data_IF_900139103849
#
_entry.id   IF_900139103849
#
_cell.length_a   1.000
_cell.length_b   1.000
_cell.length_c   1.000
_cell.angle_alpha   90.00
_cell.angle_beta   90.00
_cell.angle_gamma   90.00
#
_symmetry.space_group_name_H-M   'P 1'
#
loop_
_entity.id
_entity.type
_entity.pdbx_description
1 polymer ?
#
# COMPACT_ATOMS: atom_id res chain seq x y z
N UNK A 1 -64.49 21.42 7.95
CA UNK A 1 -65.46 22.80 8.92
C UNK A 1 -65.83 22.67 10.13
N UNK A 2 -65.44 24.05 10.81
CA UNK A 2 -64.85 25.55 10.96
C UNK A 2 -64.13 25.55 11.78
N UNK A 3 -62.72 25.95 11.64
CA UNK A 3 -61.79 27.21 11.60
C UNK A 3 -61.41 27.43 13.09
N UNK A 4 -60.96 28.36 13.86
CA UNK A 4 -60.20 29.71 14.25
C UNK A 4 -59.52 29.60 15.48
N UNK A 5 -57.91 29.92 15.39
CA UNK A 5 -57.36 30.15 16.83
C UNK A 5 -58.07 32.21 16.08
N UNK A 6 -57.70 32.22 17.67
CA UNK A 6 -56.76 33.64 17.46
C UNK A 6 -55.79 33.64 18.27
N UNK A 7 -54.21 34.07 17.98
CA UNK A 7 -52.98 34.57 18.68
C UNK A 7 -53.54 36.06 19.38
N UNK A 8 -52.66 35.88 20.43
CA UNK A 8 -52.38 37.68 21.26
C UNK A 8 -51.34 37.37 21.98
N UNK A 9 -50.40 37.81 22.18
CA UNK A 9 -49.47 38.39 22.59
C UNK A 9 -48.46 38.00 24.14
N UNK A 10 -47.12 38.20 24.12
CA UNK A 10 -46.58 39.16 24.89
C UNK A 10 -46.76 39.52 26.03
N UNK A 11 -45.41 39.55 26.98
CA UNK A 11 -44.67 40.08 27.43
C UNK A 11 -43.91 39.71 28.59
N UNK A 12 -42.58 40.05 28.81
CA UNK A 12 -41.68 39.93 29.60
C UNK A 12 -42.24 40.54 31.25
N UNK A 13 -41.75 39.89 32.60
CA UNK A 13 -40.76 40.44 33.30
C UNK A 13 -40.67 39.35 34.69
N UNK A 14 -39.23 38.71 34.73
CA UNK A 14 -37.77 39.16 35.15
C UNK A 14 -38.26 39.32 36.87
N UNK A 15 -37.25 39.44 37.58
CA UNK A 15 -36.93 39.51 39.13
C UNK A 15 -37.20 37.96 40.14
N UNK A 16 -36.35 37.08 40.79
CA UNK A 16 -35.74 37.89 41.20
C UNK A 16 -34.50 36.62 41.94
N UNK A 17 -33.22 36.88 42.11
CA UNK A 17 -32.18 36.07 42.49
C UNK A 17 -32.12 35.95 44.27
N UNK A 18 -32.43 34.85 45.07
CA UNK A 18 -32.13 34.95 45.95
C UNK A 18 -31.98 33.38 46.74
N UNK A 19 -30.02 33.46 47.09
CA UNK A 19 -30.25 32.06 47.49
C UNK A 19 -30.17 32.07 48.78
N UNK A 20 -30.72 30.97 48.97
CA UNK A 20 -30.85 30.23 50.62
C UNK A 20 -30.46 28.85 50.53
N UNK A 21 -28.74 28.83 50.93
CA UNK A 21 -28.56 27.43 51.48
C UNK A 21 -29.10 27.05 52.72
N UNK A 22 -29.91 25.84 52.77
CA UNK A 22 -29.80 25.41 54.16
C UNK A 22 -29.59 23.91 53.83
N UNK A 23 -28.51 23.63 54.91
CA UNK A 23 -28.47 22.12 54.94
C UNK A 23 -29.19 20.81 55.41
N UNK A 24 -29.66 19.68 54.63
CA UNK A 24 -30.75 18.71 55.27
C UNK A 24 -30.17 17.56 54.03
N UNK A 25 -29.36 16.98 54.50
CA UNK A 25 -29.37 15.59 54.48
C UNK A 25 -30.50 14.89 53.18
N UNK A 26 -30.75 14.40 52.38
CA UNK A 26 -31.24 13.29 51.26
C UNK A 26 -31.07 13.43 50.05
N UNK A 27 -29.73 12.76 49.45
CA UNK A 27 -29.25 12.16 48.40
C UNK A 27 -30.75 11.51 47.52
N UNK A 28 -31.41 11.82 46.25
CA UNK A 28 -30.70 10.42 45.46
C UNK A 28 -29.77 10.57 44.88
N UNK A 29 -29.03 9.15 44.81
CA UNK A 29 -27.53 8.85 43.76
C UNK A 29 -28.00 9.01 42.61
N UNK A 30 -28.17 10.03 41.51
CA UNK A 30 -27.96 9.99 39.99
C UNK A 30 -26.76 9.86 39.63
N UNK A 31 -26.60 8.46 39.26
CA UNK A 31 -25.21 8.44 38.51
C UNK A 31 -25.23 9.00 37.72
N UNK A 32 -24.59 10.65 37.44
CA UNK A 32 -24.30 11.31 36.43
C UNK A 32 -22.86 10.19 35.70
N UNK A 33 -23.18 9.03 35.15
CA UNK A 33 -22.03 8.19 34.38
C UNK A 33 -22.01 9.85 33.35
N UNK A 34 -20.51 10.32 33.65
CA UNK A 34 -19.95 11.22 33.16
C UNK A 34 -19.15 10.45 31.61
N UNK A 35 -20.58 9.78 30.57
CA UNK A 35 -19.79 9.17 29.75
C UNK A 35 -18.02 10.03 29.72
N UNK A 36 -17.05 9.16 30.10
CA UNK A 36 -15.37 9.52 29.64
C UNK A 36 -15.81 9.57 27.78
N UNK A 37 -15.93 10.58 26.99
CA UNK A 37 -15.26 10.60 25.61
C UNK A 37 -14.06 10.70 26.05
N UNK A 38 -13.40 8.89 25.64
CA UNK A 38 -12.47 9.03 25.37
C UNK A 38 -11.95 9.63 24.02
N UNK A 39 -10.93 10.40 24.33
CA UNK A 39 -10.27 11.35 23.43
C UNK A 39 -10.21 10.57 22.69
N UNK A 40 -10.94 10.47 20.80
CA UNK A 40 -9.95 9.75 19.96
C UNK A 40 -8.25 10.35 19.83
N UNK A 41 -7.94 9.55 20.55
CA UNK A 41 -6.53 9.79 19.54
C UNK A 41 -6.32 9.56 18.60
N UNK A 42 -6.55 10.87 17.48
CA UNK A 42 -6.36 10.34 16.17
C UNK A 42 -5.19 11.35 15.61
N UNK A 43 -3.88 10.31 15.90
CA UNK A 43 -2.57 11.17 15.41
C UNK A 43 -3.04 11.28 13.66
N UNK A 44 -3.26 12.43 13.48
CA UNK A 44 -2.90 12.78 12.09
C UNK A 44 -3.06 12.33 10.96
N UNK A 45 -4.35 11.63 10.80
CA UNK A 45 -4.03 10.28 9.73
C UNK A 45 -4.35 10.92 8.72
N UNK A 46 -5.49 12.38 8.02
CA UNK A 46 -4.98 12.78 7.51
C UNK A 46 -4.82 14.17 7.52
N UNK A 47 -4.10 14.71 6.05
CA UNK A 47 -4.24 16.36 5.76
C UNK A 47 -5.19 16.23 4.39
N UNK A 48 -4.64 17.84 3.67
CA UNK A 48 -5.58 17.85 2.57
C UNK A 48 -4.94 17.18 1.75
N UNK A 49 -4.04 16.41 1.05
CA UNK A 49 -3.28 15.72 0.72
C UNK A 49 -2.89 14.42 0.33
N UNK A 50 -3.07 14.06 2.04
CA UNK A 50 -2.63 13.11 1.91
C UNK A 50 -3.57 11.73 2.86
N UNK A 51 -2.88 10.51 3.14
CA UNK A 51 -3.58 9.79 4.16
C UNK A 51 -2.40 8.77 4.77
N UNK A 52 -2.73 8.60 6.04
CA UNK A 52 -1.85 8.00 6.89
C UNK A 52 -2.14 6.62 7.16
N UNK A 53 -1.62 5.11 6.91
CA UNK A 53 -1.44 3.95 7.69
C UNK A 53 -1.08 4.17 9.03
N UNK A 54 -1.27 4.37 9.99
CA UNK A 54 -0.93 5.03 10.77
C UNK A 54 -0.91 3.86 12.25
N UNK A 55 0.27 2.80 11.96
CA UNK A 55 0.63 1.95 12.53
C UNK A 55 1.93 1.42 11.99
N UNK A 56 2.91 1.12 13.04
CA UNK A 56 4.02 0.48 12.64
C UNK A 56 3.84 -1.09 12.53
N UNK A 57 3.38 -1.76 13.29
CA UNK A 57 2.84 -3.18 13.02
C UNK A 57 1.98 -3.24 11.16
N UNK A 58 3.21 -4.56 10.84
CA UNK A 58 2.87 -5.25 9.41
C UNK A 58 1.83 -5.91 9.03
N UNK A 59 0.98 -6.56 10.56
CA UNK A 59 -0.05 -7.17 10.09
C UNK A 59 -1.56 -6.39 10.20
N UNK A 60 -1.32 -5.09 11.51
CA UNK A 60 -2.18 -4.11 11.19
C UNK A 60 -2.26 -3.47 10.11
N UNK A 61 -1.54 -2.87 9.64
CA UNK A 61 -0.66 -2.15 8.61
C UNK A 61 -1.43 -2.57 7.39
N UNK A 62 -2.00 -4.29 7.20
CA UNK A 62 -1.84 -4.83 5.89
C UNK A 62 -3.86 -4.94 5.87
N UNK A 63 -4.18 -5.20 7.36
CA UNK A 63 -5.70 -5.03 7.53
C UNK A 63 -6.26 -3.47 7.12
N UNK A 64 -5.34 -2.56 7.92
CA UNK A 64 -6.13 -0.92 7.84
C UNK A 64 -5.77 -0.83 6.03
N UNK A 65 -4.82 -1.22 5.26
CA UNK A 65 -5.07 -0.69 4.11
C UNK A 65 -6.12 -1.97 3.02
N UNK A 66 -5.94 -2.72 3.53
CA UNK A 66 -7.51 -3.86 2.80
C UNK A 66 -8.35 -3.24 3.44
N UNK A 67 -8.69 -2.85 4.50
CA UNK A 67 -10.24 -1.79 5.08
C UNK A 67 -10.12 -0.23 3.80
N UNK A 68 -9.24 0.11 3.64
CA UNK A 68 -9.44 1.18 2.78
C UNK A 68 -9.58 1.08 1.51
N UNK A 69 -9.22 0.12 0.72
CA UNK A 69 -8.94 -0.25 -0.78
C UNK A 69 -10.68 -1.21 -0.39
N UNK A 70 -10.84 -2.33 -0.15
CA UNK A 70 -11.80 -3.43 0.01
C UNK A 70 -12.87 -2.88 0.88
N UNK A 71 -13.65 -1.82 1.37
CA UNK A 71 -14.39 -1.42 1.75
C UNK A 71 -15.79 -2.80 2.61
N UNK A 72 -15.86 -3.91 1.73
CA UNK A 72 -16.61 -4.67 1.72
C UNK A 72 -18.16 -4.76 2.25
N UNK A 73 -18.42 -3.18 2.12
CA UNK A 73 -20.05 -3.02 2.14
C UNK A 73 -20.96 -3.91 1.06
N UNK A 74 -20.64 -3.79 0.22
CA UNK A 74 -21.11 -4.56 -1.05
C UNK A 74 -20.73 -5.72 -1.62
N UNK A 75 -21.06 -6.60 -2.64
CA UNK A 75 -20.52 -7.30 -3.66
C UNK A 75 -19.22 -6.81 -4.52
N UNK A 76 -19.56 -5.42 -5.07
CA UNK A 76 -18.54 -4.57 -5.90
C UNK A 76 -16.98 -4.29 -5.43
N UNK A 77 -17.04 -3.77 -3.54
CA UNK A 77 -16.10 -3.72 -3.10
C UNK A 77 -15.42 -4.90 -2.32
N UNK A 78 -15.63 -6.12 -2.30
CA UNK A 78 -15.17 -7.13 -1.57
C UNK A 78 -13.93 -7.78 -2.61
N UNK A 79 -12.94 -8.30 -1.83
CA UNK A 79 -11.78 -8.82 -3.16
C UNK A 79 -12.18 -10.20 -3.74
N UNK A 80 -11.74 -10.51 -4.56
CA UNK A 80 -11.73 -11.91 -5.36
C UNK A 80 -11.23 -12.91 -4.57
N UNK A 81 -10.07 -12.75 -3.91
CA UNK A 81 -9.22 -13.82 -3.29
C UNK A 81 -8.04 -12.65 -2.24
N UNK A 82 -7.81 -13.67 -1.32
CA UNK A 82 -6.51 -12.86 -0.17
C UNK A 82 -5.65 -13.69 -0.40
N UNK A 83 -3.84 -13.01 -0.56
CA UNK A 83 -3.18 -13.77 -0.73
C UNK A 83 -2.79 -13.51 0.82
N UNK A 84 -2.12 -14.96 1.50
CA UNK A 84 -1.80 -14.76 3.05
C UNK A 84 0.04 -15.37 2.69
N UNK A 85 0.61 -14.86 3.73
CA UNK A 85 2.15 -15.34 3.76
C UNK A 85 2.61 -14.68 5.39
N UNK A 86 3.65 -15.61 5.55
CA UNK A 86 4.50 -15.29 6.78
C UNK A 86 4.97 -14.00 6.75
N UNK A 87 4.99 -12.87 7.83
CA UNK A 87 5.07 -12.05 8.08
C UNK A 87 7.05 -11.82 8.34
N UNK A 88 7.63 -12.68 8.78
CA UNK A 88 8.87 -13.00 8.54
C UNK A 88 9.78 -12.99 7.89
N UNK A 89 9.32 -13.18 6.57
CA UNK A 89 10.12 -13.56 5.35
C UNK A 89 9.65 -12.35 4.39
N UNK A 90 10.10 -11.50 4.24
CA UNK A 90 9.73 -10.29 3.27
C UNK A 90 10.47 -10.38 1.82
N UNK A 91 11.01 -11.20 1.84
CA UNK A 91 11.03 -11.85 0.28
C UNK A 91 10.55 -12.32 -0.42
N UNK A 92 9.81 -13.35 0.39
CA UNK A 92 8.31 -13.97 -0.12
C UNK A 92 7.58 -12.98 -0.03
N UNK A 93 7.20 -12.52 1.08
CA UNK A 93 5.97 -11.63 0.68
C UNK A 93 6.29 -10.48 -0.19
N UNK A 94 7.19 -9.83 -0.19
CA UNK A 94 7.55 -9.13 -1.65
C UNK A 94 6.95 -9.68 -2.50
N UNK A 95 7.47 -10.72 -3.27
CA UNK A 95 6.59 -11.48 -4.34
C UNK A 95 5.73 -11.85 -4.30
N UNK A 96 5.27 -12.12 -3.21
CA UNK A 96 3.79 -12.26 -3.35
C UNK A 96 2.45 -11.41 -3.50
N UNK A 97 3.12 -9.75 -3.85
CA UNK A 97 2.54 -9.16 -4.02
C UNK A 97 2.10 -9.06 -5.68
N UNK A 98 3.11 -9.58 -6.48
CA UNK A 98 2.26 -10.22 -7.78
C UNK A 98 1.14 -10.81 -8.37
N UNK A 99 0.42 -11.25 -6.72
CA UNK A 99 -0.77 -11.97 -6.73
C UNK A 99 -2.06 -10.73 -6.29
N UNK A 100 -1.89 -9.97 -6.79
CA UNK A 100 -3.03 -8.56 -6.07
C UNK A 100 -4.12 -8.27 -6.84
N UNK A 101 -3.40 -7.88 -8.17
CA UNK A 101 -4.52 -7.33 -9.16
C UNK A 101 -4.93 -8.77 -10.08
N UNK A 102 -4.11 -9.51 -9.89
CA UNK A 102 -4.06 -11.01 -11.00
C UNK A 102 -3.84 -11.67 -10.12
N UNK A 103 -4.26 -13.13 -10.28
CA UNK A 103 -5.98 -13.33 -10.40
C UNK A 103 -6.78 -12.76 -8.92
N UNK A 104 -6.25 -12.38 -8.23
CA UNK A 104 -6.89 -12.28 -7.14
C UNK A 104 -7.46 -11.27 -6.75
N UNK A 105 -7.33 -9.92 -7.47
CA UNK A 105 -7.87 -8.62 -7.01
C UNK A 105 -8.16 -8.60 -5.71
N UNK A 106 -7.05 -8.50 -4.72
CA UNK A 106 -7.19 -8.73 -3.03
C UNK A 106 -6.23 -8.18 -2.79
N UNK A 107 -6.19 -8.18 -1.05
CA UNK A 107 -5.55 -7.57 -0.11
C UNK A 107 -4.05 -8.70 -0.46
N UNK A 108 -3.10 -7.91 0.19
CA UNK A 108 -2.34 -9.22 0.58
C UNK A 108 -2.23 -9.41 2.22
N UNK A 109 -2.58 -10.31 3.33
CA UNK A 109 -2.55 -10.48 4.84
C UNK A 109 -1.47 -11.20 5.13
N UNK A 110 -1.23 -11.01 6.66
CA UNK A 110 0.19 -11.36 7.53
C UNK A 110 -0.43 -12.81 7.65
N UNK A 111 0.31 -13.96 8.00
CA UNK A 111 0.65 -15.26 9.04
C UNK A 111 1.60 -14.91 9.77
N UNK A 112 1.83 -15.44 10.95
CA UNK A 112 2.86 -16.05 11.98
C UNK A 112 3.32 -17.11 11.67
N UNK A 113 4.67 -17.28 12.67
CA UNK A 113 4.84 -18.32 13.10
C UNK A 113 4.00 -19.24 14.11
N UNK A 114 3.23 -18.87 14.54
CA UNK A 114 2.17 -18.92 15.19
C UNK A 114 0.84 -19.46 15.39
N UNK A 115 0.56 -19.03 13.92
CA UNK A 115 -0.35 -19.17 13.00
C UNK A 115 -1.11 -18.16 12.19
N UNK A 116 -2.63 -17.65 12.40
CA UNK A 116 -3.16 -17.02 11.44
C UNK A 116 -3.51 -15.98 12.94
N UNK A 117 -3.59 -14.53 12.55
CA UNK A 117 -3.51 -13.55 13.90
C UNK A 117 -4.92 -13.05 13.81
N UNK A 118 -5.53 -12.80 15.57
CA UNK A 118 -6.91 -12.31 15.34
C UNK A 118 -7.18 -10.99 14.09
N UNK A 119 -6.64 -10.55 14.24
CA UNK A 119 -6.32 -9.22 13.49
C UNK A 119 -7.12 -9.81 11.60
N UNK A 120 -5.82 -10.81 11.41
CA UNK A 120 -6.23 -11.02 10.11
C UNK A 120 -7.23 -12.09 9.68
N UNK A 121 -7.56 -13.22 10.59
CA UNK A 121 -8.61 -13.78 10.79
C UNK A 121 -10.23 -13.18 10.64
N UNK A 122 -10.36 -11.76 11.67
CA UNK A 122 -11.32 -10.93 11.44
C UNK A 122 -11.59 -10.18 10.06
N UNK A 123 -10.43 -10.19 9.57
CA UNK A 123 -10.29 -9.22 8.43
C UNK A 123 -10.46 -10.06 7.28
N UNK A 124 -10.35 -11.23 6.92
CA UNK A 124 -10.91 -12.52 6.08
C UNK A 124 -12.10 -13.05 6.30
N UNK A 125 -12.94 -13.07 7.26
CA UNK A 125 -14.07 -12.45 7.55
C UNK A 125 -14.75 -11.23 7.21
N UNK A 126 -14.70 -10.13 7.61
CA UNK A 126 -15.31 -9.11 7.10
C UNK A 126 -14.60 -8.93 5.51
N UNK A 127 -14.03 -9.16 4.62
CA UNK A 127 -13.49 -9.21 3.69
C UNK A 127 -14.76 -10.26 2.86
N UNK A 128 -15.03 -11.61 3.57
CA UNK A 128 -15.78 -12.40 2.64
C UNK A 128 -15.52 -13.06 1.05
N UNK A 129 -13.97 -13.28 0.70
CA UNK A 129 -13.54 -13.71 -0.73
C UNK A 129 -14.56 -13.85 -1.82
N UNK A 130 -14.78 -13.93 -2.78
CA UNK A 130 -16.12 -14.35 -3.61
C UNK A 130 -15.47 -15.18 -4.26
N UNK A 131 -13.74 -15.62 -4.44
CA UNK A 131 -13.53 -16.33 -5.44
C UNK A 131 -13.09 -15.80 -6.55
N UNK A 132 -11.60 -16.09 -6.90
CA UNK A 132 -11.17 -16.11 -8.21
C UNK A 132 -11.60 -16.75 -9.49
N UNK A 133 -12.28 -16.22 -10.19
CA UNK A 133 -12.59 -16.78 -11.69
C UNK A 133 -12.20 -17.45 -12.12
N UNK A 134 -10.95 -16.84 -12.63
CA UNK A 134 -9.58 -17.03 -13.46
C UNK A 134 -8.94 -18.26 -12.48
N UNK A 135 -9.30 -18.45 -11.64
CA UNK A 135 -9.06 -19.12 -10.40
C UNK A 135 -9.70 -20.53 -9.76
N UNK A 136 -9.96 -20.89 -10.53
CA UNK A 136 -10.57 -21.81 -10.43
C UNK A 136 -11.87 -21.58 -8.98
N UNK A 137 -11.91 -20.29 -8.41
CA UNK A 137 -12.84 -19.92 -7.65
C UNK A 137 -11.84 -19.50 -6.07
N UNK A 138 -10.65 -19.62 -5.99
CA UNK A 138 -10.14 -19.76 -4.97
C UNK A 138 -10.30 -18.64 -4.26
N UNK A 139 -10.48 -18.56 -2.74
CA UNK A 139 -10.45 -17.36 -2.27
C UNK A 139 -9.27 -17.19 -1.27
N UNK A 140 -8.45 -17.96 -0.85
CA UNK A 140 -7.50 -17.30 -0.23
C UNK A 140 -6.01 -18.32 -1.07
N UNK A 141 -4.97 -17.38 -1.01
CA UNK A 141 -3.81 -18.14 -1.26
C UNK A 141 -3.00 -18.56 -0.04
N UNK A 142 -2.31 -19.50 0.21
CA UNK A 142 -1.23 -19.24 0.90
C UNK A 142 -0.43 -19.61 -0.04
N UNK A 143 1.00 -18.91 0.39
CA UNK A 143 2.12 -18.76 -0.44
C UNK A 143 3.16 -18.83 1.09
N UNK A 144 4.03 -19.81 0.56
CA UNK A 144 5.53 -20.04 1.35
C UNK A 144 5.22 -21.13 2.64
N UNK A 145 5.94 -21.07 3.28
CA UNK A 145 6.32 -21.74 5.03
C UNK A 145 5.12 -20.77 6.06
N UNK A 146 4.26 -22.03 5.80
CA UNK A 146 2.94 -22.14 6.80
C UNK A 146 2.81 -22.74 8.07
N UNK A 147 2.57 -21.85 9.04
CA UNK A 147 2.22 -22.95 10.75
C UNK A 147 1.30 -23.90 10.14
N UNK A 148 1.39 -25.04 11.37
CA UNK A 148 0.98 -26.69 10.98
C UNK A 148 -0.82 -26.01 11.10
N UNK A 149 -1.14 -25.09 12.00
CA UNK A 149 -2.29 -24.76 12.19
C UNK A 149 -2.91 -23.89 11.52
N UNK A 150 -2.28 -23.25 10.58
CA UNK A 150 -3.11 -22.23 9.67
C UNK A 150 -4.46 -23.29 8.91
N UNK A 151 -4.07 -24.00 7.88
CA UNK A 151 -4.91 -24.83 7.01
C UNK A 151 -6.30 -24.97 8.43
N UNK A 152 -6.30 -25.28 9.42
CA UNK A 152 -7.16 -25.62 10.64
C UNK A 152 -7.93 -24.46 11.14
N UNK A 153 -7.12 -23.12 11.09
CA UNK A 153 -7.31 -22.22 11.64
C UNK A 153 -8.65 -21.33 10.74
N UNK A 154 -8.04 -21.51 9.28
CA UNK A 154 -8.93 -20.94 7.76
C UNK A 154 -10.50 -21.93 7.46
N UNK A 155 -9.98 -23.26 7.96
CA UNK A 155 -11.51 -24.33 8.02
C UNK A 155 -12.82 -23.67 8.49
N UNK A 156 -12.39 -22.81 9.74
CA UNK A 156 -13.50 -22.19 10.28
C UNK A 156 -14.05 -21.19 9.92
N UNK A 157 -13.95 -20.71 8.51
CA UNK A 157 -14.62 -19.56 7.71
C UNK A 157 -14.92 -20.60 6.35
N UNK A 158 -14.77 -21.53 6.05
CA UNK A 158 -14.98 -22.22 5.01
C UNK A 158 -14.81 -21.31 3.93
N UNK A 159 -14.10 -21.25 4.20
CA UNK A 159 -13.19 -21.01 2.38
C UNK A 159 -12.45 -22.04 1.18
N UNK A 160 -12.39 -21.64 0.79
CA UNK A 160 -11.59 -22.18 -0.85
C UNK A 160 -10.20 -21.48 -0.36
N UNK A 161 -9.08 -22.95 -0.41
CA UNK A 161 -7.69 -22.39 0.44
C UNK A 161 -6.93 -23.18 -1.27
N UNK A 162 -6.27 -22.20 -1.52
CA UNK A 162 -5.07 -23.21 -2.55
C UNK A 162 -3.75 -22.66 -2.14
N UNK A 163 -2.68 -23.28 -2.16
CA UNK A 163 -1.24 -22.94 -1.99
C UNK A 163 0.30 -22.97 -2.97
N UNK A 164 0.92 -22.18 -2.80
CA UNK A 164 2.07 -22.14 -3.52
C UNK A 164 3.36 -22.75 -2.30
N UNK A 165 3.66 -23.79 -2.41
CA UNK A 165 4.52 -24.35 -1.86
C UNK A 165 5.91 -23.51 -1.99
N UNK A 166 7.29 -23.86 -0.57
CA UNK A 166 8.51 -23.62 -1.57
C UNK A 166 8.99 -22.54 0.07
N UNK A 167 9.82 -23.01 0.70
CA UNK A 167 10.69 -22.09 1.78
C UNK A 167 11.40 -20.99 1.36
N UNK A 168 12.84 -21.71 0.31
CA UNK A 168 13.27 -20.93 -0.51
C UNK A 168 12.95 -19.48 -1.26
N UNK A 169 13.51 -18.35 -0.64
CA UNK A 169 12.66 -17.16 -1.64
C UNK A 169 12.56 -16.88 -2.93
N UNK A 170 13.78 -17.44 -3.48
CA UNK A 170 13.65 -17.81 -5.16
C UNK A 170 13.07 -19.08 -5.99
N UNK A 171 12.81 -20.11 -4.78
CA UNK A 171 12.33 -20.77 -5.66
C UNK A 171 10.80 -20.11 -5.41
N UNK A 172 10.28 -19.83 -4.56
CA UNK A 172 8.65 -19.27 -4.26
C UNK A 172 8.54 -18.28 -5.21
N UNK A 173 9.47 -17.25 -5.68
CA UNK A 173 9.19 -16.57 -7.10
C UNK A 173 9.20 -17.06 -8.09
N UNK A 174 9.78 -18.29 -8.12
CA UNK A 174 9.78 -19.07 -9.60
C UNK A 174 8.31 -19.49 -9.61
N UNK A 175 7.67 -19.90 -8.48
CA UNK A 175 6.72 -20.23 -8.06
C UNK A 175 5.14 -19.76 -8.34
N UNK A 176 5.19 -18.65 -8.07
CA UNK A 176 4.52 -17.38 -8.28
C UNK A 176 4.45 -16.80 -9.87
N UNK A 177 5.38 -17.01 -10.38
CA UNK A 177 5.66 -16.57 -11.87
C UNK A 177 4.69 -17.88 -12.86
N UNK A 178 5.10 -19.20 -12.65
CA UNK A 178 4.41 -20.21 -13.11
C UNK A 178 2.78 -20.19 -12.13
N UNK A 179 2.58 -20.24 -10.85
CA UNK A 179 1.01 -19.71 -10.64
C UNK A 179 0.15 -18.61 -11.80
N UNK A 180 0.57 -17.54 -11.46
CA UNK A 180 0.44 -16.48 -12.27
C UNK A 180 0.45 -16.79 -13.89
N UNK A 181 1.39 -17.29 -14.29
CA UNK A 181 0.93 -17.88 -15.92
C UNK A 181 -0.25 -18.94 -15.97
N UNK A 182 -0.46 -19.77 -15.06
CA UNK A 182 -1.32 -20.13 -15.28
C UNK A 182 -2.61 -19.90 -14.81
N UNK A 183 -2.80 -18.77 -14.53
CA UNK A 183 -3.71 -18.56 -14.16
C UNK A 183 -4.69 -17.80 -14.63
N UNK A 184 -3.62 -16.90 -15.54
CA UNK A 184 -3.48 -15.66 -16.50
C UNK A 184 -3.88 -16.16 -17.90
N UNK A 185 -3.39 -17.09 -18.19
CA UNK A 185 -3.08 -18.19 -19.92
C UNK A 185 -2.04 -17.67 -20.49
N UNK A 186 -1.09 -16.60 -19.69
CA UNK A 186 0.28 -15.96 -20.69
C UNK A 186 1.19 -16.24 -19.63
N UNK A 187 2.51 -16.57 -19.90
CA UNK A 187 3.95 -15.96 -19.44
C UNK A 187 4.25 -15.05 -19.39
N UNK A 188 4.20 -14.09 -19.06
CA UNK A 188 5.04 -12.76 -19.14
C UNK A 188 6.42 -12.42 -19.60
N UNK A 189 6.24 -12.19 -20.42
CA UNK A 189 7.86 -11.40 -21.18
C UNK A 189 8.90 -11.20 -20.23
N UNK A 190 8.42 -9.65 -20.16
CA UNK A 190 9.15 -8.98 -18.78
C UNK A 190 8.82 -9.03 -17.20
N UNK A 191 10.02 -9.07 -16.71
CA UNK A 191 10.62 -9.36 -15.73
C UNK A 191 11.06 -8.68 -14.92
N UNK A 192 10.94 -8.27 -13.68
CA UNK A 192 11.94 -7.37 -12.74
C UNK A 192 13.07 -8.38 -12.30
N UNK A 193 13.94 -7.94 -12.21
CA UNK A 193 15.11 -8.76 -11.28
C UNK A 193 15.83 -7.87 -9.94
N UNK A 194 15.46 -8.12 -8.65
CA UNK A 194 15.57 -7.49 -7.57
C UNK A 194 16.81 -8.41 -6.87
N UNK A 195 17.55 -7.64 -6.16
CA UNK A 195 18.32 -8.81 -5.13
C UNK A 195 18.00 -8.60 -3.72
N UNK A 196 17.89 -10.43 -3.04
CA UNK A 196 17.69 -10.57 -1.94
C UNK A 196 18.11 -10.00 -0.90
N UNK A 197 19.45 -9.75 -0.51
CA UNK A 197 20.00 -8.70 -0.05
C UNK A 197 20.08 -7.36 0.86
N UNK A 198 18.83 -6.99 -0.66
CA UNK A 198 19.01 -5.37 -0.42
C UNK A 198 17.56 -5.11 -0.15
N UNK A 199 16.52 -5.43 0.40
CA UNK A 199 15.43 -4.56 0.06
C UNK A 199 14.89 -3.53 -0.20
N UNK A 200 15.69 -2.14 0.23
CA UNK A 200 15.68 -1.11 0.30
C UNK A 200 15.84 -0.82 -1.73
N UNK A 201 16.56 -1.09 -1.92
CA UNK A 201 16.98 -1.50 -3.75
C UNK A 201 15.66 -2.44 -4.51
N UNK A 202 15.18 -2.97 -4.06
CA UNK A 202 14.38 -3.89 -4.69
C UNK A 202 12.43 -3.55 -4.50
N UNK A 203 12.25 -3.12 -3.17
CA UNK A 203 10.84 -3.06 -2.59
C UNK A 203 10.10 -2.12 -3.64
N UNK A 204 10.94 -1.35 -4.68
CA UNK A 204 10.54 -0.24 -5.09
C UNK A 204 9.53 -1.11 -6.58
N UNK A 205 9.76 -1.91 -6.71
CA UNK A 205 9.27 -3.27 -7.42
C UNK A 205 8.32 -3.64 -7.20
N UNK A 206 7.70 -3.88 -5.80
CA UNK A 206 6.46 -4.65 -5.45
C UNK A 206 5.13 -3.99 -5.83
N UNK A 207 5.41 -2.19 -5.71
CA UNK A 207 4.10 -1.38 -6.22
C UNK A 207 4.30 -1.47 -7.44
N UNK A 208 4.89 -1.70 -8.26
CA UNK A 208 4.37 -2.33 -9.65
C UNK A 208 3.97 -3.41 -10.31
N UNK A 209 4.35 -4.97 -9.27
CA UNK A 209 3.74 -6.16 -9.77
C UNK A 209 2.72 -6.53 -9.06
N UNK A 210 2.30 -5.46 -8.26
CA UNK A 210 0.98 -5.23 -7.21
C UNK A 210 -0.35 -5.09 -8.30
N UNK A 211 0.21 -4.25 -9.58
CA UNK A 211 -0.60 -4.24 -10.42
C UNK A 211 -0.18 -4.90 -11.98
N UNK A 212 0.76 -5.03 -12.11
CA UNK A 212 1.30 -5.46 -13.24
C UNK A 212 1.64 -6.91 -13.59
N UNK A 213 1.35 -7.21 -15.07
CA UNK A 213 1.99 -8.91 -14.73
C UNK A 213 3.36 -9.35 -14.37
N UNK A 214 4.76 -8.25 -14.84
CA UNK A 214 5.76 -8.76 -14.55
C UNK A 214 6.63 -9.59 -13.31
N UNK A 215 6.41 -10.45 -13.33
CA UNK A 215 6.63 -10.96 -11.97
C UNK A 215 8.17 -10.35 -11.85
N UNK A 216 8.60 -10.24 -9.98
CA UNK A 216 9.90 -9.99 -9.05
C UNK A 216 10.57 -11.51 -8.89
N UNK A 217 11.83 -11.96 -9.78
CA UNK A 217 12.33 -12.78 -9.84
C UNK A 217 13.84 -12.01 -9.23
N UNK A 218 14.71 -12.71 -8.00
CA UNK A 218 15.38 -12.73 -7.48
C UNK A 218 17.14 -13.45 -7.35
N UNK A 219 18.16 -12.28 -7.69
CA UNK A 219 19.86 -12.47 -7.42
C UNK A 219 20.14 -12.20 -5.94
N UNK A 220 21.38 -12.51 -6.20
CA UNK A 220 22.01 -12.42 -5.18
C UNK A 220 23.14 -10.74 -5.56
N UNK A 221 23.94 -10.66 -5.32
CA UNK A 221 24.81 -9.03 -5.41
C UNK A 221 25.43 -10.14 -6.72
N UNK A 222 26.29 -11.34 -6.48
CA UNK A 222 27.29 -12.06 -7.25
C UNK A 222 27.08 -13.60 -8.19
N UNK A 223 25.16 -13.36 -7.79
CA UNK A 223 24.85 -15.09 -8.15
C UNK A 223 23.07 -14.83 -8.72
N UNK A 224 23.16 -15.52 -9.68
CA UNK A 224 21.74 -15.93 -10.22
C UNK A 224 21.26 -17.60 -9.38
N UNK A 225 20.54 -17.59 -8.67
CA UNK A 225 20.28 -18.78 -7.64
C UNK A 225 19.37 -20.03 -9.47
N UNK A 226 19.48 -20.75 -8.87
CA UNK A 226 18.99 -21.75 -10.22
C UNK A 226 17.59 -21.49 -10.48
N UNK A 227 16.55 -21.30 -8.95
CA UNK A 227 15.23 -21.41 -9.65
C UNK A 227 14.91 -19.74 -10.77
N UNK A 228 16.06 -18.71 -10.56
CA UNK A 228 15.60 -17.95 -11.12
C UNK A 228 16.20 -17.76 -12.48
N UNK A 229 17.54 -18.83 -12.76
CA UNK A 229 17.87 -19.19 -14.23
C UNK A 229 16.04 -20.26 -14.79
N UNK A 230 15.61 -20.86 -13.98
CA UNK A 230 14.83 -21.81 -14.37
C UNK A 230 13.90 -20.43 -14.90
N UNK A 231 12.93 -19.75 -14.35
CA UNK A 231 11.93 -19.01 -14.70
C UNK A 231 12.55 -18.39 -15.32
N UNK A 232 13.59 -17.91 -16.32
CA UNK A 232 14.43 -16.95 -17.02
C UNK A 232 14.05 -18.10 -18.37
N UNK A 233 14.53 -19.29 -18.38
CA UNK A 233 14.54 -20.28 -19.07
C UNK A 233 13.13 -20.57 -20.03
N UNK A 234 12.07 -20.57 -19.33
CA UNK A 234 10.79 -21.15 -19.63
C UNK A 234 10.45 -19.51 -20.87
N UNK A 235 10.87 -18.48 -20.24
CA UNK A 235 10.72 -17.14 -21.84
C UNK A 235 11.61 -17.68 -22.94
N UNK A 236 12.26 -18.57 -23.14
CA UNK A 236 13.06 -19.27 -24.03
C UNK A 236 13.57 -18.41 -25.28
N UNK A 237 15.17 -17.41 -23.96
CA UNK A 237 15.96 -16.44 -24.54
C UNK A 237 15.12 -15.45 -25.26
N UNK A 238 14.40 -15.28 -24.65
CA UNK A 238 13.38 -13.96 -25.30
C UNK A 238 12.79 -13.27 -24.03
N UNK A 239 12.98 -13.05 -23.05
CA UNK A 239 13.23 -12.25 -21.92
C UNK A 239 13.32 -10.98 -21.64
N UNK A 240 12.36 -10.35 -21.38
CA UNK A 240 12.71 -8.55 -21.23
C UNK A 240 13.19 -8.48 -19.70
N UNK A 241 14.77 -8.12 -19.45
CA UNK A 241 15.00 -8.26 -18.26
C UNK A 241 15.13 -6.71 -17.47
N UNK A 242 14.54 -6.51 -16.39
CA UNK A 242 14.43 -5.14 -16.02
C UNK A 242 15.68 -5.47 -14.59
N UNK A 243 16.93 -4.97 -14.42
CA UNK A 243 17.70 -4.88 -13.01
C UNK A 243 17.44 -3.76 -12.17
N UNK A 244 16.47 -3.88 -11.08
CA UNK A 244 16.55 -2.81 -10.18
C UNK A 244 17.43 -3.44 -9.41
N UNK A 245 18.50 -1.66 -9.16
CA UNK A 245 19.43 -1.39 -8.33
C UNK A 245 20.85 -1.34 -9.10
N UNK A 246 22.00 -0.29 -8.35
CA UNK A 246 23.32 -0.17 -8.52
C UNK A 246 24.46 -1.11 -9.00
N UNK A 247 25.20 -1.39 -9.17
CA UNK A 247 26.09 -2.28 -9.87
C UNK A 247 26.54 -2.93 -8.18
N UNK A 248 26.66 -2.36 -7.38
CA UNK A 248 27.04 -2.71 -5.81
C UNK A 248 26.05 -3.25 -5.23
N UNK A 249 24.35 -3.78 -5.89
CA UNK A 249 23.69 -4.57 -5.33
C UNK A 249 23.37 -5.14 -6.44
N UNK A 250 23.58 -5.11 -7.27
CA UNK A 250 23.55 -6.68 -8.30
C UNK A 250 24.59 -6.30 -9.44
N UNK A 251 25.93 -7.29 -9.31
CA UNK A 251 27.06 -6.84 -10.03
C UNK A 251 27.11 -6.50 -11.77
N UNK A 252 27.40 -6.29 -12.32
CA UNK A 252 28.10 -6.74 -13.71
C UNK A 252 28.44 -7.88 -13.83
N UNK A 253 28.39 -9.02 -13.47
CA UNK A 253 29.11 -9.93 -13.86
C UNK A 253 27.49 -11.13 -14.09
N UNK A 254 26.46 -10.58 -12.83
CA UNK A 254 25.56 -11.15 -13.07
C UNK A 254 24.49 -10.70 -14.29
N UNK A 255 24.37 -9.16 -14.31
CA UNK A 255 24.14 -8.64 -15.35
C UNK A 255 24.61 -9.12 -16.68
N UNK A 256 25.84 -9.20 -16.86
CA UNK A 256 25.99 -10.55 -18.05
C UNK A 256 26.11 -11.76 -17.68
N UNK A 257 25.37 -12.66 -17.01
CA UNK A 257 24.79 -13.82 -16.61
C UNK A 257 23.28 -13.75 -17.39
N UNK A 258 22.57 -12.46 -16.78
CA UNK A 258 21.52 -12.51 -17.26
C UNK A 258 21.08 -12.22 -18.81
N UNK A 259 22.43 -11.26 -19.56
CA UNK A 259 22.08 -11.27 -20.89
C UNK A 259 22.01 -12.44 -21.41
N UNK A 260 22.31 -13.68 -21.45
CA UNK A 260 22.07 -15.14 -21.87
C UNK A 260 20.56 -15.90 -22.05
N UNK A 261 19.36 -15.37 -21.18
CA UNK A 261 18.29 -15.51 -21.32
C UNK A 261 17.59 -14.03 -21.59
N UNK A 262 18.18 -13.04 -22.24
CA UNK A 262 17.38 -12.27 -23.30
C UNK A 262 18.09 -10.73 -22.88
N UNK A 263 17.34 -9.95 -23.28
CA UNK A 263 17.63 -8.07 -23.23
C UNK A 263 17.77 -8.01 -21.64
N UNK A 264 18.75 -6.97 -21.77
CA UNK A 264 18.63 -6.55 -20.00
C UNK A 264 18.76 -4.56 -19.99
N UNK A 265 18.23 -4.36 -19.12
CA UNK A 265 18.42 -3.13 -18.96
C UNK A 265 18.21 -2.93 -16.97
N UNK A 266 19.26 -2.13 -17.22
CA UNK A 266 19.41 -1.39 -15.26
C UNK A 266 18.70 -0.37 -15.60
N UNK A 267 18.20 -0.45 -14.13
CA UNK A 267 17.58 0.55 -13.78
C UNK A 267 17.90 0.94 -12.19
N UNK A 268 18.42 2.28 -12.10
CA UNK A 268 19.58 2.44 -10.67
C UNK A 268 19.56 3.77 -10.60
N UNK A 269 19.40 4.12 -9.05
CA UNK A 269 19.82 5.74 -8.70
C UNK A 269 21.06 5.61 -7.76
N UNK A 270 21.48 6.49 -7.15
CA UNK A 270 23.08 6.93 -6.94
C UNK A 270 22.91 6.10 -5.73
N UNK A 271 21.84 6.43 -4.86
CA UNK A 271 21.55 6.02 -3.34
C UNK A 271 20.03 5.71 -3.34
N UNK A 272 19.63 5.50 -2.41
CA UNK A 272 17.99 4.44 -2.19
C UNK A 272 17.20 5.17 -2.90
N UNK A 273 17.34 6.42 -2.62
CA UNK A 273 15.94 7.16 -2.66
C UNK A 273 15.64 7.73 -4.10
N UNK A 274 17.23 8.10 -4.46
CA UNK A 274 17.40 8.13 -6.33
C UNK A 274 16.81 6.73 -6.87
N UNK A 275 17.14 5.78 -6.00
CA UNK A 275 16.67 4.39 -7.10
C UNK A 275 15.20 4.11 -7.18
N UNK A 276 14.73 4.56 -6.07
CA UNK A 276 12.58 4.66 -5.98
C UNK A 276 12.35 5.53 -7.15
N UNK A 277 13.10 6.89 -7.24
CA UNK A 277 12.70 8.10 -7.99
C UNK A 277 13.03 7.75 -9.62
N UNK A 278 13.97 6.91 -9.96
CA UNK A 278 14.79 6.18 -10.76
C UNK A 278 13.60 5.39 -11.60
N UNK A 279 13.20 3.84 -10.73
CA UNK A 279 12.02 3.02 -11.46
C UNK A 279 10.86 4.21 -11.47
N UNK A 280 10.65 5.12 -10.35
CA UNK A 280 8.74 5.84 -10.72
C UNK A 280 8.81 6.57 -12.00
N UNK A 281 10.40 7.06 -12.26
CA UNK A 281 10.34 7.64 -13.90
C UNK A 281 10.83 6.43 -15.06
N UNK A 282 11.24 5.83 -15.07
CA UNK A 282 11.48 4.91 -15.63
C UNK A 282 10.28 4.14 -16.52
N UNK A 283 10.37 4.70 -17.81
CA UNK A 283 9.36 3.85 -18.58
C UNK A 283 10.02 3.30 -20.16
N UNK A 284 9.94 2.43 -20.24
CA UNK A 284 10.32 1.39 -21.52
C UNK A 284 8.87 1.50 -22.70
N UNK A 285 9.23 2.47 -23.32
CA UNK A 285 7.54 2.68 -24.41
C UNK A 285 7.14 1.66 -24.99
N UNK A 286 8.40 0.73 -25.75
CA UNK A 286 8.21 -0.21 -26.48
C UNK A 286 7.82 -1.63 -25.98
N UNK A 287 8.11 -1.29 -24.30
CA UNK A 287 7.47 -3.29 -23.87
C UNK A 287 5.97 -2.77 -22.90
N UNK A 288 6.18 -1.46 -23.02
CA UNK A 288 5.35 -0.65 -21.96
C UNK A 288 5.10 -0.66 -20.19
N UNK A 289 6.29 -1.34 -20.31
CA UNK A 289 7.06 -1.07 -18.90
C UNK A 289 7.74 -0.09 -18.00
N UNK A 290 7.07 0.20 -17.00
CA UNK A 290 7.32 1.13 -15.97
C UNK A 290 6.07 1.92 -15.86
N UNK A 291 6.62 3.38 -14.70
CA UNK A 291 5.66 3.68 -14.50
C UNK A 291 5.50 5.05 -15.32
N UNK A 292 6.94 5.91 -15.75
CA UNK A 292 6.61 6.69 -16.68
C UNK A 292 6.59 8.22 -15.85
N UNK A 293 6.38 8.28 -14.52
CA UNK A 293 5.72 9.56 -13.90
C UNK A 293 7.04 10.83 -13.90
N UNK A 294 6.52 11.75 -14.70
CA UNK A 294 7.76 12.96 -14.68
C UNK A 294 6.76 13.65 -15.65
N UNK A 295 5.87 13.81 -14.57
CA UNK A 295 4.73 15.33 -15.23
C UNK A 295 3.51 15.16 -13.95
N UNK A 296 3.33 16.69 -14.13
CA UNK A 296 2.17 16.44 -12.39
C UNK A 296 0.91 16.27 -12.91
N UNK A 297 0.49 15.71 -11.63
CA UNK A 297 -0.72 14.85 -11.36
C UNK A 297 -1.14 13.29 -11.41
N UNK A 298 0.47 13.15 -9.98
CA UNK A 298 0.18 11.34 -9.34
C UNK A 298 0.70 11.38 -8.07
N UNK A 299 0.05 10.24 -7.91
CA UNK A 299 -0.19 9.57 -6.08
C UNK A 299 1.48 8.99 -6.07
N UNK A 300 1.25 8.78 -4.62
CA UNK A 300 3.05 8.10 -4.48
C UNK A 300 2.61 7.33 -3.23
N UNK A 301 3.30 6.56 -2.75
CA UNK A 301 3.15 5.62 -1.51
C UNK A 301 4.74 5.93 -0.59
N UNK A 302 4.58 6.25 0.18
CA UNK A 302 6.00 7.37 1.03
C UNK A 302 5.53 6.10 2.36
N UNK A 303 6.92 5.77 2.54
CA UNK A 303 7.63 5.40 3.98
C UNK A 303 9.24 5.45 4.01
N UNK A 304 9.66 5.33 4.96
CA UNK A 304 11.06 5.11 5.92
C UNK A 304 11.58 3.50 5.48
N UNK A 305 13.22 3.87 4.58
CA UNK A 305 13.80 3.20 4.00
C UNK A 305 13.96 1.52 5.33
N UNK A 306 13.57 1.76 6.50
CA UNK A 306 13.49 0.59 7.63
C UNK A 306 11.97 0.14 7.91
N UNK A 307 11.59 0.78 6.71
CA UNK A 307 10.04 -0.10 6.81
C UNK A 307 9.36 -1.41 5.58
N UNK A 308 10.41 -2.59 5.91
CA UNK A 308 10.49 -3.80 4.64
C UNK A 308 8.75 -3.92 4.76
N UNK A 309 8.56 -4.32 6.02
CA UNK A 309 7.17 -5.49 5.63
C UNK A 309 6.26 -4.58 5.80
N UNK A 310 6.19 -2.77 5.98
CA UNK A 310 5.14 -2.12 5.69
C UNK A 310 5.19 -1.66 4.35
N UNK A 311 6.00 -1.62 3.44
CA UNK A 311 6.44 -1.61 2.22
C UNK A 311 5.14 -2.27 1.40
N UNK A 312 5.79 -3.58 2.15
CA UNK A 312 4.76 -4.96 1.04
C UNK A 312 3.21 -4.61 1.29
N UNK A 313 2.86 -4.16 2.68
CA UNK A 313 1.51 -4.36 3.46
C UNK A 313 1.13 -3.07 2.54
N UNK A 314 1.50 -2.01 2.26
CA UNK A 314 1.21 -0.99 1.41
C UNK A 314 1.13 -1.14 -0.25
N UNK A 315 1.65 -2.08 -0.57
CA UNK A 315 1.11 -1.90 -2.28
C UNK A 315 0.27 -2.44 -2.92
N UNK A 316 -1.06 -2.87 -2.07
CA UNK A 316 -2.31 -2.57 -2.41
C UNK A 316 -2.73 -1.17 -3.30
N UNK A 317 -2.01 0.03 -2.35
CA UNK A 317 -2.42 1.04 -3.09
C UNK A 317 -1.67 1.34 -4.54
N UNK A 318 -0.77 0.94 -5.00
CA UNK A 318 -0.66 0.54 -6.25
C UNK A 318 -1.71 -0.32 -7.33
N UNK A 319 -2.29 -0.58 -7.29
CA UNK A 319 -3.74 -1.65 -7.76
C UNK A 319 -4.81 -0.68 -7.45
N UNK A 320 -5.43 -0.17 -6.16
CA UNK A 320 -6.55 0.13 -6.34
C UNK A 320 -6.61 1.98 -5.78
N UNK A 321 -4.79 2.28 -5.15
CA UNK A 321 -4.85 3.32 -4.21
C UNK A 321 -4.41 4.44 -5.11
N UNK A 322 -5.13 4.25 -6.97
CA UNK A 322 -4.20 5.29 -7.60
C UNK A 322 -2.73 4.96 -8.28
N UNK A 323 -2.68 3.91 -8.23
CA UNK A 323 -1.44 3.50 -8.95
C UNK A 323 -0.49 4.70 -8.71
N UNK A 324 0.02 4.11 -7.11
CA UNK A 324 1.21 5.01 -6.46
C UNK A 324 2.53 4.45 -6.10
N UNK A 325 3.33 4.76 -6.88
CA UNK A 325 4.88 3.72 -6.77
C UNK A 325 5.42 4.49 -5.59
N UNK A 326 6.17 3.57 -4.69
CA UNK A 326 6.72 3.36 -3.76
C UNK A 326 8.27 4.58 -3.98
N UNK A 327 7.89 5.86 -3.27
CA UNK A 327 9.27 6.17 -2.96
C UNK A 327 9.25 6.72 -1.54
N UNK A 328 10.63 6.73 -0.92
CA UNK A 328 11.46 5.92 0.40
C UNK A 328 11.12 7.66 0.87
N UNK A 329 11.04 7.85 1.94
CA UNK A 329 11.69 9.46 2.64
C UNK A 329 12.12 9.24 3.93
N UNK A 330 12.79 9.91 4.50
CA UNK A 330 12.92 10.65 6.05
C UNK A 330 11.65 10.17 6.83
N UNK A 331 11.91 10.32 8.77
CA UNK A 331 11.45 10.50 9.23
C UNK A 331 11.01 12.14 10.04
N UNK A 332 12.11 12.70 9.84
CA UNK A 332 11.78 14.51 9.71
C UNK A 332 11.55 15.43 8.84
N UNK A 333 11.58 14.38 7.63
CA UNK A 333 11.12 15.70 6.23
C UNK A 333 11.62 14.77 4.65
N UNK A 334 11.35 15.60 3.77
CA UNK A 334 11.72 15.04 2.85
C UNK A 334 13.65 15.08 2.32
N UNK A 335 14.11 13.90 2.12
CA UNK A 335 15.17 13.91 1.00
C UNK A 335 15.30 15.05 -0.21
N UNK A 336 16.44 15.27 -0.17
CA UNK A 336 16.47 16.56 -1.17
C UNK A 336 15.83 16.25 -2.92
N UNK A 337 16.89 14.93 -3.14
CA UNK A 337 16.25 14.31 -4.24
C UNK A 337 14.84 13.84 -4.53
N UNK A 338 14.07 14.07 -3.26
CA UNK A 338 12.88 13.70 -3.02
C UNK A 338 12.09 14.60 -3.55
N UNK A 339 12.36 15.54 -2.44
CA UNK A 339 11.73 16.82 -2.50
C UNK A 339 11.82 17.50 -4.15
N UNK A 340 13.04 17.38 -4.66
CA UNK A 340 13.19 18.08 -6.48
C UNK A 340 12.48 17.01 -7.30
N UNK A 341 12.08 15.65 -7.05
CA UNK A 341 10.78 14.85 -7.48
C UNK A 341 9.66 15.14 -7.54
N UNK A 342 9.89 15.48 -6.76
CA UNK A 342 8.06 15.72 -6.04
C UNK A 342 7.52 17.17 -6.35
N UNK A 343 8.52 18.44 -6.64
CA UNK A 343 8.06 19.69 -7.30
C UNK A 343 7.85 19.23 -8.71
N UNK A 344 8.33 18.23 -9.83
CA UNK A 344 8.35 18.07 -10.69
C UNK A 344 6.83 17.37 -11.00
N UNK A 345 5.98 16.83 -9.88
CA UNK A 345 4.81 16.27 -9.90
C UNK A 345 3.80 17.34 -9.37
N UNK A 346 4.48 18.42 -8.92
CA UNK A 346 3.48 19.62 -8.21
C UNK A 346 2.32 20.34 -9.73
N UNK A 347 1.10 19.60 -9.29
CA UNK A 347 0.21 20.20 -10.26
C UNK A 347 -0.38 21.65 -10.45
N UNK A 348 -0.40 22.30 -11.42
CA UNK A 348 -0.36 23.72 -12.04
C UNK A 348 -1.66 23.58 -12.54
N UNK A 349 -2.91 24.72 -11.78
CA UNK A 349 -3.63 25.32 -12.64
C UNK A 349 -3.46 26.56 -13.16
N UNK A 350 -4.70 26.88 -14.26
CA UNK A 350 -4.68 28.21 -15.39
C UNK A 350 -5.71 29.25 -14.49
N UNK A 351 -7.41 29.06 -14.68
CA UNK A 351 -7.83 29.57 -13.86
C UNK A 351 -9.05 29.25 -12.66
N UNK A 352 -8.86 27.75 -12.19
CA UNK A 352 -9.11 27.60 -11.51
C UNK A 352 -8.46 26.52 -10.68
N UNK A 353 -8.53 26.45 -8.90
CA UNK A 353 -7.42 24.66 -8.53
C UNK A 353 -8.77 24.29 -8.89
N UNK A 354 -9.87 23.97 -8.84
CA UNK A 354 -10.98 22.93 -9.07
C UNK A 354 -10.86 21.88 -10.51
N UNK A 355 -9.65 22.55 -11.16
CA UNK A 355 -9.88 22.05 -12.76
C UNK A 355 -8.47 20.40 -12.43
N UNK A 356 -7.87 20.19 -11.63
CA UNK A 356 -6.63 19.85 -10.92
C UNK A 356 -5.83 19.56 -12.33
N UNK A 357 -4.76 18.32 -12.96
CA UNK A 357 -4.92 16.91 -11.80
C UNK A 357 -4.18 17.09 -10.33
N UNK A 358 -4.82 16.60 -9.96
CA UNK A 358 -4.34 16.42 -8.27
C UNK A 358 -3.73 15.69 -7.74
N UNK A 359 -2.56 15.40 -6.87
CA UNK A 359 -1.89 14.45 -6.36
C UNK A 359 -2.58 13.91 -5.28
N UNK A 360 -1.98 12.98 -4.68
CA UNK A 360 -2.47 12.34 -3.34
C UNK A 360 -1.02 11.24 -2.73
N UNK A 361 -0.65 11.47 -0.97
CA UNK A 361 0.21 10.39 -0.84
C UNK A 361 -0.58 9.50 0.00
N UNK A 362 -0.44 8.16 -0.30
CA UNK A 362 -0.40 7.44 1.05
C UNK A 362 0.97 7.30 1.66
N UNK A 363 0.54 7.80 2.76
CA UNK A 363 1.80 7.35 3.86
C UNK A 363 1.38 6.25 4.71
N UNK A 364 2.65 5.41 5.10
CA UNK A 364 2.70 4.38 5.70
C UNK A 364 3.80 3.97 6.93
N UNK A 365 3.51 4.07 8.13
CA UNK A 365 3.92 3.85 9.45
C UNK A 365 3.56 4.91 10.24
N UNK A 366 3.63 4.57 11.54
CA UNK A 366 3.00 5.34 13.10
C UNK A 366 4.16 7.21 13.04
N UNK A 367 3.48 8.20 14.39
CA UNK A 367 4.39 9.15 14.40
C UNK A 367 5.76 8.83 14.94
N UNK A 368 6.57 7.21 14.90
CA UNK A 368 7.65 7.05 15.29
C UNK A 368 8.39 7.19 14.04
N UNK A 369 7.96 6.70 12.85
CA UNK A 369 8.01 6.49 11.56
C UNK A 369 8.27 7.70 11.46
N UNK A 370 7.37 8.43 11.09
CA UNK A 370 7.10 9.44 10.10
C UNK A 370 6.56 10.51 10.58
N UNK A 371 7.34 11.67 11.43
CA UNK A 371 6.51 12.55 12.08
C UNK A 371 5.77 13.46 11.36
N UNK A 372 4.78 14.04 11.90
CA UNK A 372 3.38 14.96 11.79
C UNK A 372 4.46 16.36 10.75
N UNK A 373 5.32 17.02 11.10
CA UNK A 373 6.24 17.82 10.28
C UNK A 373 6.58 17.56 9.25
N UNK A 374 6.89 16.23 8.94
CA UNK A 374 7.27 15.67 7.52
C UNK A 374 5.98 15.38 6.84
N UNK A 375 5.04 14.94 7.13
CA UNK A 375 3.78 14.92 6.72
C UNK A 375 3.40 16.20 6.23
N UNK A 376 3.08 17.61 7.36
CA UNK A 376 2.97 18.18 6.65
C UNK A 376 3.77 18.99 5.53
N UNK A 377 5.27 18.72 5.55
CA UNK A 377 5.75 19.18 4.35
C UNK A 377 5.27 18.52 2.84
N UNK A 378 5.29 17.18 3.14
CA UNK A 378 4.78 16.06 1.80
C UNK A 378 3.44 16.90 1.50
N UNK A 379 2.37 17.28 2.19
CA UNK A 379 1.16 18.05 2.31
C UNK A 379 1.71 19.14 0.87
N UNK A 380 2.57 20.01 1.64
CA UNK A 380 2.56 20.99 0.77
C UNK A 380 3.07 21.16 -0.24
N UNK A 381 4.29 19.89 -0.55
CA UNK A 381 4.46 19.90 -1.81
C UNK A 381 3.74 19.13 -2.88
N UNK A 382 2.76 18.57 -2.48
CA UNK A 382 1.48 18.05 -3.26
C UNK A 382 0.69 19.31 -3.75
N UNK A 383 0.56 20.23 -3.04
CA UNK A 383 -0.49 21.28 -3.47
C UNK A 383 -0.38 21.75 -5.01
N UNK A 384 -1.65 21.67 -5.46
CA UNK A 384 -1.78 22.84 -7.00
C UNK A 384 -1.68 23.85 -6.47
N UNK A 385 -0.96 24.51 -7.46
CA UNK A 385 -0.44 25.82 -7.39
C UNK A 385 -1.07 26.64 -8.80
N UNK A 386 -0.88 28.19 -8.71
CA UNK A 386 -1.27 28.71 -9.93
C UNK A 386 -0.38 28.46 -11.28
N UNK A 387 -0.20 28.69 -12.33
CA UNK A 387 0.76 28.47 -13.33
C UNK A 387 1.24 29.67 -13.25
N UNK A 388 0.96 31.15 -13.22
CA UNK A 388 1.53 32.26 -13.21
C UNK A 388 2.35 32.81 -12.23
N UNK A 389 2.41 31.45 -10.66
CA UNK A 389 3.54 31.72 -9.86
C UNK A 389 1.94 33.06 -8.59
N UNK A 390 2.38 32.52 -7.50
CA UNK A 390 1.52 33.13 -6.53
C UNK A 390 0.90 31.96 -5.26
N UNK A 391 0.87 33.23 -4.14
CA UNK A 391 -0.11 31.77 -2.88
C UNK A 391 -1.39 31.53 -3.52
N UNK A 392 -1.75 30.17 -3.81
CA UNK A 392 -2.73 29.24 -4.35
C UNK A 392 -4.18 29.98 -3.88
N UNK A 393 -3.96 30.68 -2.72
CA UNK A 393 -5.36 30.75 -2.06
C UNK A 393 -5.31 32.44 -1.76
N UNK A 394 -4.39 32.83 -2.68
CA UNK A 394 -4.14 34.69 -2.65
C UNK A 394 -5.12 35.27 -3.81
N UNK A 395 -6.61 35.32 -4.05
CA UNK A 395 -7.59 35.74 -5.05
C UNK A 395 -8.76 35.15 -4.83
N UNK A 396 -9.55 35.94 -3.89
CA UNK A 396 -10.81 35.56 -4.80
C UNK A 396 -11.59 37.16 -5.52
#
# INVERSE_FOLDING_TARGET
MKKIIPIVAVTLLLSSVLAGCQSGNNAPSGSDKQASISSVDQPWIATKNTTRINTSDPTEAAVIVSQTLWTAQTKNNRPSSVVLTDVSNWQIAAVSADLIHHPNNGPILFTTKEGVPEATLAELKRLNPLGAEGNNGVQVVLVGPMASNVEEQLKTLDLKVDRIEGDEPAAVAQAIDTYYAKASGELPKAVIVGSMDSPEYTLPAVNWIAHMPEPLLYVTKDEIPDPTVNALKERGGSATIYILGPEKVVSTAVEKQLQEFGTVTRIAGKDIYENAIAFATFKDASNGFGWGITTPGHNLSLLTIDSTMLAIAAAPFSHLGKHAPLIFTEKDGLPDSVMEYMMTLQPKFQDSPAEGPYNHAWLTGDINAIKESAQGEIDDMLEISPAAGGNPHSGH
#
